data_IF_539220893375
#
_entry.id   IF_539220893375
#
_cell.length_a   1.000
_cell.length_b   1.000
_cell.length_c   1.000
_cell.angle_alpha   90.00
_cell.angle_beta   90.00
_cell.angle_gamma   90.00
#
_symmetry.space_group_name_H-M   'P 1'
#
loop_
_entity.id
_entity.type
_entity.pdbx_description
1 polymer ?
#
# COMPACT_ATOMS: atom_id res chain seq x y z
N UNK A 1 -3.59 38.25 -12.44
CA UNK A 1 -3.13 36.46 -12.63
C UNK A 1 -2.36 36.19 -10.97
N UNK A 2 -2.96 35.19 -10.15
CA UNK A 2 -2.13 34.80 -9.12
C UNK A 2 -0.93 33.96 -9.49
N UNK A 3 -0.24 34.27 -9.22
CA UNK A 3 1.36 33.30 -9.22
C UNK A 3 1.21 31.60 -9.39
N UNK A 4 0.83 30.56 -10.10
CA UNK A 4 0.73 29.29 -9.76
C UNK A 4 1.03 28.56 -8.37
N UNK A 5 2.37 29.21 -8.45
CA UNK A 5 2.88 28.72 -7.16
C UNK A 5 3.14 29.49 -6.11
N UNK A 6 1.66 30.21 -5.91
CA UNK A 6 1.42 30.31 -4.29
C UNK A 6 0.06 29.64 -3.83
N UNK A 7 -0.09 28.66 -4.54
CA UNK A 7 -1.65 27.89 -4.64
C UNK A 7 -0.71 26.62 -3.41
N UNK A 8 -1.28 26.01 -1.69
CA UNK A 8 -1.15 25.02 -1.49
C UNK A 8 -1.49 23.95 -2.40
N UNK A 9 -0.19 22.86 -2.27
CA UNK A 9 -0.23 21.54 -2.95
C UNK A 9 -1.26 20.95 -2.26
N UNK A 10 -1.52 21.14 -1.00
CA UNK A 10 -2.67 20.28 -0.02
C UNK A 10 -3.02 21.12 0.99
N UNK A 11 -4.11 20.79 1.33
CA UNK A 11 -4.88 21.48 2.48
C UNK A 11 -5.52 20.55 3.46
N UNK A 12 -5.09 21.26 4.70
CA UNK A 12 -5.46 19.91 6.03
C UNK A 12 -7.19 20.69 6.39
N UNK A 13 -8.17 19.77 6.56
CA UNK A 13 -9.46 20.31 6.83
C UNK A 13 -9.92 19.53 7.86
N UNK A 14 -10.43 20.29 8.78
CA UNK A 14 -11.17 19.74 10.38
C UNK A 14 -12.51 18.93 9.47
N UNK A 15 -12.61 17.46 10.46
CA UNK A 15 -13.66 16.96 10.41
C UNK A 15 -14.57 17.47 11.44
N UNK A 16 -16.00 17.56 11.30
CA UNK A 16 -17.34 18.10 12.67
C UNK A 16 -17.35 16.82 12.99
N UNK A 17 -16.97 16.17 14.37
CA UNK A 17 -17.14 15.59 14.74
C UNK A 17 -17.82 15.30 16.14
N UNK A 18 -18.94 16.40 16.51
CA UNK A 18 -18.90 16.77 17.54
C UNK A 18 -19.73 15.96 18.64
N UNK A 19 -20.68 15.64 17.67
CA UNK A 19 -22.18 14.54 18.32
C UNK A 19 -21.23 13.30 18.68
N UNK A 20 -20.13 12.48 17.81
CA UNK A 20 -19.77 11.37 18.21
C UNK A 20 -18.53 11.37 19.55
N UNK A 21 -17.91 12.63 19.72
CA UNK A 21 -16.69 13.22 20.96
C UNK A 21 -18.07 12.93 21.96
N UNK A 22 -19.13 13.95 22.25
CA UNK A 22 -20.44 14.19 23.56
C UNK A 22 -20.85 12.76 23.91
N UNK A 23 -21.30 11.85 22.86
CA UNK A 23 -21.39 10.17 23.32
C UNK A 23 -20.03 9.29 23.60
N UNK A 24 -19.08 9.74 22.72
CA UNK A 24 -17.68 9.07 23.69
C UNK A 24 -17.42 9.33 24.59
N UNK A 25 -17.21 11.10 24.95
CA UNK A 25 -17.73 11.11 26.46
C UNK A 25 -18.16 10.59 27.81
N UNK A 26 -19.89 10.87 27.10
CA UNK A 26 -20.53 10.19 27.98
C UNK A 26 -20.37 8.26 28.60
N UNK A 27 -19.98 7.58 27.60
CA UNK A 27 -19.27 6.49 27.73
C UNK A 27 -17.68 6.43 28.58
N UNK A 28 -17.02 7.23 28.27
CA UNK A 28 -16.10 6.87 29.52
C UNK A 28 -16.43 7.36 30.90
N UNK A 29 -17.17 8.68 30.67
CA UNK A 29 -17.79 9.38 32.52
C UNK A 29 -18.53 7.86 32.91
N UNK A 30 -19.41 6.96 32.17
CA UNK A 30 -20.07 6.15 32.87
C UNK A 30 -18.89 4.57 33.40
N UNK A 31 -18.00 4.36 32.55
CA UNK A 31 -16.74 3.63 32.94
C UNK A 31 -16.03 4.20 34.35
N UNK A 32 -15.79 5.56 34.03
CA UNK A 32 -15.09 5.77 35.28
C UNK A 32 -15.85 5.70 36.56
N UNK A 33 -17.22 6.16 36.65
CA UNK A 33 -18.35 5.67 37.89
C UNK A 33 -18.13 3.99 37.87
N UNK A 34 -18.29 2.87 36.72
CA UNK A 34 -18.10 1.82 37.09
C UNK A 34 -16.76 1.69 38.23
N UNK A 35 -15.71 1.83 37.71
CA UNK A 35 -14.45 2.02 38.33
C UNK A 35 -14.61 2.68 39.82
N UNK A 36 -15.05 3.47 40.05
CA UNK A 36 -15.06 4.45 41.47
C UNK A 36 -15.84 3.19 42.53
N UNK A 37 -17.21 2.99 41.76
CA UNK A 37 -18.00 2.35 42.75
C UNK A 37 -17.73 1.06 42.66
N UNK A 38 -17.06 0.19 41.74
CA UNK A 38 -15.49 -1.11 42.09
C UNK A 38 -15.00 -1.08 42.96
N UNK A 39 -14.41 0.13 43.52
CA UNK A 39 -13.28 0.14 43.87
C UNK A 39 -13.79 0.26 45.47
N UNK A 40 -14.94 1.22 45.89
CA UNK A 40 -15.63 1.47 47.04
C UNK A 40 -16.13 0.10 47.74
N UNK A 41 -16.01 -0.89 46.79
CA UNK A 41 -16.91 -2.20 47.35
C UNK A 41 -15.97 -3.51 47.10
N UNK A 42 -14.54 -3.00 47.52
CA UNK A 42 -13.79 -3.57 46.93
C UNK A 42 -13.03 -5.02 48.24
N UNK A 43 -13.52 -4.13 48.92
CA UNK A 43 -13.67 -5.06 50.65
C UNK A 43 -15.15 -6.07 51.01
N UNK A 44 -15.86 -5.86 50.09
CA UNK A 44 -17.17 -6.68 50.84
C UNK A 44 -16.99 -7.99 49.89
N UNK A 45 -16.01 -8.15 49.07
CA UNK A 45 -16.43 -9.13 47.92
C UNK A 45 -14.73 -9.95 47.53
N UNK A 46 -14.81 -11.00 47.01
CA UNK A 46 -13.26 -11.69 46.94
C UNK A 46 -12.66 -11.85 45.74
N UNK A 47 -11.95 -12.28 45.46
CA UNK A 47 -10.72 -12.03 44.43
C UNK A 47 -11.86 -11.98 42.93
N UNK A 48 -12.60 -12.92 42.85
CA UNK A 48 -13.29 -12.49 41.20
C UNK A 48 -13.31 -11.07 41.04
N UNK A 49 -13.98 -10.32 42.21
CA UNK A 49 -14.39 -9.20 41.77
C UNK A 49 -12.77 -8.24 41.98
N UNK A 50 -11.58 -8.48 42.19
CA UNK A 50 -10.72 -8.04 41.73
C UNK A 50 -9.97 -7.89 40.71
N UNK A 51 -10.41 -9.44 40.13
CA UNK A 51 -10.05 -9.79 38.70
C UNK A 51 -10.67 -8.71 37.66
N UNK A 52 -12.51 -8.40 37.95
CA UNK A 52 -13.18 -7.77 37.32
C UNK A 52 -13.05 -6.63 36.60
N UNK A 53 -12.32 -5.79 38.63
CA UNK A 53 -11.44 -4.35 38.73
C UNK A 53 -10.24 -4.31 37.82
N UNK A 54 -9.80 -5.31 37.17
CA UNK A 54 -8.40 -5.22 36.64
C UNK A 54 -9.03 -5.43 35.09
N UNK A 55 -9.87 -6.01 34.82
CA UNK A 55 -10.48 -6.04 33.52
C UNK A 55 -10.86 -4.64 33.36
N UNK A 56 -11.43 -4.24 34.23
CA UNK A 56 -12.47 -3.21 33.99
C UNK A 56 -11.52 -1.25 33.95
N UNK A 57 -10.25 -1.72 34.42
CA UNK A 57 -9.30 -0.66 34.53
C UNK A 57 -8.68 -0.54 32.97
N UNK A 58 -8.08 -2.20 32.94
CA UNK A 58 -7.54 -2.20 31.61
C UNK A 58 -8.18 -1.73 30.25
N UNK A 59 -9.68 -2.31 30.15
CA UNK A 59 -10.52 -1.17 29.12
C UNK A 59 -10.85 0.19 28.97
N UNK A 60 -10.90 0.67 30.43
CA UNK A 60 -11.48 1.81 30.67
C UNK A 60 -9.55 2.68 30.12
N UNK A 61 -8.93 2.25 29.90
CA UNK A 61 -7.43 2.94 29.60
C UNK A 61 -7.52 2.72 27.93
N UNK A 62 -7.84 0.91 27.49
CA UNK A 62 -7.95 1.38 25.79
C UNK A 62 -8.63 2.39 25.70
N UNK A 63 -10.03 2.77 26.34
CA UNK A 63 -11.04 3.66 25.74
C UNK A 63 -10.38 4.59 25.61
N UNK A 64 -9.66 5.53 27.09
CA UNK A 64 -8.99 6.37 27.09
C UNK A 64 -8.04 6.92 25.81
N UNK A 65 -7.20 5.74 25.45
CA UNK A 65 -6.34 5.84 24.18
C UNK A 65 -6.88 5.95 23.21
N UNK A 66 -8.05 5.16 22.76
CA UNK A 66 -8.95 5.27 21.71
C UNK A 66 -9.54 6.99 21.31
N UNK A 67 -9.81 6.92 22.66
CA UNK A 67 -10.61 8.67 22.90
C UNK A 67 -9.55 9.83 22.09
N UNK A 68 -7.88 10.13 22.23
CA UNK A 68 -7.23 10.68 22.17
C UNK A 68 -6.58 10.56 20.68
N UNK A 69 -6.88 9.58 20.41
CA UNK A 69 -6.24 8.82 18.96
C UNK A 69 -7.45 9.55 17.65
N UNK A 70 -8.90 9.76 18.34
CA UNK A 70 -10.59 10.36 17.32
C UNK A 70 -10.34 11.61 18.10
N UNK A 71 -9.85 12.74 18.54
CA UNK A 71 -10.33 13.71 19.21
C UNK A 71 -10.37 14.74 18.13
N UNK A 72 -8.86 14.91 17.32
CA UNK A 72 -9.11 15.74 15.97
C UNK A 72 -9.10 15.06 14.87
N UNK A 73 -9.80 14.98 14.11
CA UNK A 73 -9.79 14.29 12.89
C UNK A 73 -9.73 15.16 11.64
N UNK A 74 -8.52 15.13 11.19
CA UNK A 74 -8.07 16.09 9.82
C UNK A 74 -7.74 15.50 8.62
N UNK A 75 -8.74 15.61 7.61
CA UNK A 75 -8.03 14.88 6.56
C UNK A 75 -7.76 16.20 5.59
N UNK A 76 -6.55 15.64 4.91
CA UNK A 76 -5.86 16.06 3.93
C UNK A 76 -6.28 16.04 2.41
N UNK A 77 -6.52 16.89 1.69
CA UNK A 77 -6.77 16.91 0.18
C UNK A 77 -5.42 17.59 -0.70
N UNK A 78 -5.63 16.88 -1.49
CA UNK A 78 -4.20 16.68 -2.44
C UNK A 78 -5.02 17.55 -3.82
N UNK A 79 -3.74 18.29 -4.42
CA UNK A 79 -4.14 18.83 -5.65
C UNK A 79 -2.73 18.36 -6.89
N UNK A 80 -2.73 17.48 -7.25
CA UNK A 80 -1.80 17.42 -8.38
C UNK A 80 -1.44 18.05 -9.63
N UNK A 81 -3.01 18.35 -10.13
CA UNK A 81 -2.82 19.19 -10.89
C UNK A 81 -2.43 20.75 -10.67
N UNK A 82 -2.08 21.46 -9.77
CA UNK A 82 -1.22 21.96 -9.04
C UNK A 82 -0.04 21.81 -9.29
N UNK A 83 0.50 20.75 -8.78
CA UNK A 83 2.33 20.44 -8.65
C UNK A 83 2.26 20.11 -10.36
N UNK A 84 1.82 19.68 -11.04
CA UNK A 84 1.78 19.52 -12.93
C UNK A 84 2.01 20.67 -13.15
N UNK A 85 1.40 21.78 -12.54
CA UNK A 85 1.47 23.38 -13.13
C UNK A 85 2.84 23.89 -12.67
N UNK A 86 3.22 23.64 -11.44
CA UNK A 86 4.27 23.93 -10.72
C UNK A 86 5.80 23.59 -11.27
N UNK A 87 5.84 22.00 -11.62
CA UNK A 87 6.62 21.49 -11.59
C UNK A 87 6.31 20.27 -12.88
N UNK A 88 6.84 20.58 -14.21
CA UNK A 88 6.55 19.58 -15.45
C UNK A 88 7.54 18.24 -14.78
N UNK A 89 6.70 16.95 -15.61
CA UNK A 89 6.62 15.87 -15.21
C UNK A 89 8.15 15.04 -15.24
N UNK A 90 9.31 15.97 -16.22
CA UNK A 90 10.16 15.49 -16.00
C UNK A 90 11.08 15.87 -14.70
N UNK A 91 10.55 16.97 -14.79
CA UNK A 91 11.83 17.58 -13.26
C UNK A 91 11.32 16.98 -11.79
N UNK A 92 10.06 16.40 -11.60
CA UNK A 92 10.02 15.75 -10.78
C UNK A 92 10.95 14.95 -10.26
N UNK A 93 10.96 14.74 -8.58
CA UNK A 93 12.34 13.54 -8.21
C UNK A 93 11.66 12.39 -8.45
N UNK A 94 12.53 11.22 -8.85
CA UNK A 94 12.40 10.32 -9.36
C UNK A 94 11.84 9.46 -7.71
N UNK A 95 10.80 8.06 -8.15
CA UNK A 95 10.93 7.54 -7.55
C UNK A 95 11.09 5.78 -7.89
N UNK A 96 11.68 5.20 -6.68
CA UNK A 96 11.64 3.51 -6.83
C UNK A 96 10.74 3.04 -6.09
N UNK A 97 10.15 1.87 -7.10
CA UNK A 97 8.99 1.43 -6.74
C UNK A 97 9.76 0.22 -6.22
N UNK A 98 9.21 -0.29 -4.84
CA UNK A 98 9.66 -1.57 -4.29
C UNK A 98 8.58 -2.70 -4.40
N UNK A 99 9.13 -3.89 -5.10
CA UNK A 99 7.54 -4.84 -4.82
C UNK A 99 8.50 -6.05 -4.03
N UNK A 100 7.93 -6.87 -3.52
CA UNK A 100 8.61 -7.95 -2.53
C UNK A 100 7.71 -8.99 -3.10
N UNK A 101 8.22 -9.94 -3.71
CA UNK A 101 7.38 -11.06 -2.90
C UNK A 101 8.38 -12.51 -2.06
N UNK A 102 7.69 -13.48 -2.10
CA UNK A 102 8.00 -14.47 -0.58
C UNK A 102 7.97 -15.78 -1.35
N UNK A 103 6.78 -16.40 -2.07
CA UNK A 103 6.52 -17.72 -2.42
C UNK A 103 6.22 -17.07 -3.96
N UNK A 104 6.39 -18.00 -5.18
CA UNK A 104 5.78 -18.09 -6.59
C UNK A 104 4.52 -18.91 -6.17
N UNK A 105 4.75 -20.08 -5.41
CA UNK A 105 3.90 -21.29 -5.73
C UNK A 105 2.27 -20.80 -4.94
N UNK A 106 2.42 -19.89 -3.52
CA UNK A 106 1.26 -19.37 -3.06
C UNK A 106 0.54 -18.14 -3.55
N UNK A 107 1.77 -17.34 -4.68
CA UNK A 107 1.38 -16.22 -5.47
C UNK A 107 1.40 -16.34 -6.55
N UNK A 108 0.46 -17.62 -7.14
CA UNK A 108 0.44 -18.08 -8.48
C UNK A 108 -0.33 -17.32 -9.45
N UNK A 109 -1.62 -16.49 -8.71
CA UNK A 109 -2.14 -15.28 -9.52
C UNK A 109 -1.27 -14.21 -10.39
N UNK A 110 -1.90 -14.20 -11.37
CA UNK A 110 -1.51 -13.00 -12.64
C UNK A 110 -1.71 -11.82 -12.51
N UNK A 111 -1.14 -10.73 -12.70
CA UNK A 111 -0.65 -9.34 -12.27
C UNK A 111 -2.40 -8.87 -11.84
N UNK A 112 -3.00 -8.59 -10.41
CA UNK A 112 -3.89 -8.25 -10.15
C UNK A 112 -4.76 -7.10 -10.64
N UNK A 113 -4.14 -6.39 -11.53
CA UNK A 113 -5.14 -5.33 -12.17
C UNK A 113 -5.24 -5.12 -13.61
N UNK A 114 -4.82 -6.06 -14.33
CA UNK A 114 -5.37 -6.34 -15.89
C UNK A 114 -5.97 -7.24 -15.79
N UNK A 115 -6.26 -8.30 -14.90
CA UNK A 115 -6.65 -9.81 -14.55
C UNK A 115 -8.24 -8.98 -13.94
N UNK A 116 -8.66 -7.95 -12.98
CA UNK A 116 -9.58 -7.32 -12.61
C UNK A 116 -10.39 -6.53 -13.23
N UNK A 117 -9.54 -5.39 -14.23
CA UNK A 117 -10.30 -4.69 -15.31
C UNK A 117 -10.59 -5.60 -15.92
N UNK A 118 -10.42 -6.46 -16.64
CA UNK A 118 -10.97 -7.50 -17.70
C UNK A 118 -12.46 -8.40 -17.29
N UNK A 119 -11.96 -8.82 -15.60
CA UNK A 119 -13.02 -9.77 -14.78
C UNK A 119 -14.16 -8.91 -14.35
N UNK A 120 -14.20 -7.62 -14.15
CA UNK A 120 -15.09 -6.48 -13.71
C UNK A 120 -16.09 -6.85 -14.25
N UNK A 121 -17.24 -6.37 -13.78
CA UNK A 121 -18.48 -5.92 -14.68
C UNK A 121 -18.51 -4.97 -15.38
N UNK A 122 -17.95 -5.11 -16.31
CA UNK A 122 -18.05 -3.75 -17.81
C UNK A 122 -19.21 -3.34 -17.76
N UNK A 123 -19.25 -2.09 -16.82
CA UNK A 123 -20.61 -1.02 -17.05
C UNK A 123 -19.66 -0.15 -18.20
N UNK A 124 -19.74 -0.47 -19.81
CA UNK A 124 -19.91 0.01 -20.76
C UNK A 124 -20.25 1.87 -20.90
N UNK A 125 -19.38 2.79 -20.92
CA UNK A 125 -20.20 4.08 -20.94
C UNK A 125 -20.95 4.02 -22.11
N UNK A 126 -22.14 4.27 -22.91
CA UNK A 126 -22.78 4.43 -23.49
C UNK A 126 -22.03 5.04 -25.11
N UNK A 127 -21.35 6.13 -24.44
CA UNK A 127 -20.07 7.01 -25.16
C UNK A 127 -19.03 6.46 -25.75
N UNK A 128 -18.68 5.14 -25.69
CA UNK A 128 -17.43 4.32 -25.72
C UNK A 128 -17.12 4.66 -27.49
N UNK A 129 -16.43 4.91 -27.92
CA UNK A 129 -16.10 5.18 -29.59
C UNK A 129 -15.46 3.54 -29.59
N UNK A 130 -16.64 3.30 -31.04
CA UNK A 130 -15.81 1.77 -32.13
C UNK A 130 -14.78 1.63 -31.76
N UNK A 131 -13.84 2.02 -32.71
CA UNK A 131 -11.96 2.29 -32.39
C UNK A 131 -11.84 1.94 -31.01
N UNK A 132 -12.44 2.34 -29.75
CA UNK A 132 -12.08 1.90 -28.48
C UNK A 132 -12.57 0.83 -28.12
N UNK A 133 -13.74 0.34 -28.72
CA UNK A 133 -14.12 -1.09 -28.72
C UNK A 133 -13.41 -2.02 -29.09
N UNK A 134 -13.29 -2.19 -30.40
CA UNK A 134 -12.04 -3.30 -31.06
C UNK A 134 -10.57 -3.05 -30.47
N UNK A 135 -10.01 -2.13 -29.96
CA UNK A 135 -8.46 -2.33 -29.34
C UNK A 135 -8.91 -2.65 -28.28
N UNK A 136 -9.85 -2.48 -27.33
CA UNK A 136 -10.08 -3.22 -26.13
C UNK A 136 -10.68 -4.80 -26.12
N UNK A 137 -11.19 -5.29 -27.30
CA UNK A 137 -10.84 -6.61 -27.51
C UNK A 137 -9.77 -6.88 -28.06
N UNK A 138 -9.02 -6.53 -28.82
CA UNK A 138 -7.81 -7.09 -29.09
C UNK A 138 -6.78 -7.33 -27.78
N UNK A 139 -6.86 -6.21 -27.25
CA UNK A 139 -6.18 -6.28 -25.97
C UNK A 139 -6.12 -7.22 -25.17
N UNK A 140 -7.68 -7.20 -24.75
CA UNK A 140 -8.33 -8.71 -24.03
C UNK A 140 -7.69 -9.86 -24.39
N UNK A 141 -8.05 -9.92 -25.86
CA UNK A 141 -7.40 -11.46 -26.61
C UNK A 141 -5.74 -11.70 -26.57
N UNK A 142 -5.01 -10.37 -26.45
CA UNK A 142 -3.68 -10.37 -26.36
C UNK A 142 -3.09 -11.06 -24.82
N UNK A 143 -3.75 -10.43 -24.04
CA UNK A 143 -3.70 -10.59 -22.33
C UNK A 143 -4.00 -11.89 -22.22
N UNK A 144 -5.43 -12.43 -22.87
CA UNK A 144 -5.66 -13.73 -22.60
C UNK A 144 -4.80 -14.35 -23.07
N UNK A 145 -3.84 -14.27 -24.26
CA UNK A 145 -2.95 -15.62 -24.79
C UNK A 145 -1.17 -15.40 -23.68
N UNK A 146 -1.29 -14.28 -23.12
CA UNK A 146 -0.47 -14.28 -22.18
C UNK A 146 -0.81 -14.77 -21.35
N UNK A 147 -2.02 -15.16 -20.44
CA UNK A 147 -2.24 -15.70 -19.23
C UNK A 147 -1.69 -17.19 -19.38
N UNK A 148 -2.56 -17.32 -21.03
CA UNK A 148 -1.96 -18.97 -21.27
C UNK A 148 -0.79 -19.37 -20.99
N UNK A 149 0.65 -18.98 -21.69
CA UNK A 149 1.53 -18.83 -22.00
C UNK A 149 2.32 -19.18 -20.35
N UNK A 150 1.48 -17.96 -19.02
CA UNK A 150 2.25 -17.74 -18.16
C UNK A 150 2.04 -19.48 -17.27
N UNK A 151 0.66 -19.38 -17.62
CA UNK A 151 0.64 -20.77 -16.78
C UNK A 151 0.79 -21.98 -17.83
N UNK A 152 0.98 -21.94 -19.17
CA UNK A 152 1.68 -23.65 -19.61
C UNK A 152 3.49 -23.31 -19.17
N UNK A 153 3.86 -21.86 -18.69
CA UNK A 153 5.35 -21.77 -18.76
C UNK A 153 5.60 -22.33 -17.02
N UNK A 154 4.45 -21.97 -16.02
CA UNK A 154 4.44 -22.79 -14.34
C UNK A 154 4.21 -24.10 -14.60
N UNK A 155 3.36 -24.38 -15.76
CA UNK A 155 3.47 -26.45 -15.57
C UNK A 155 4.78 -27.04 -15.96
N UNK A 156 5.78 -26.38 -16.63
CA UNK A 156 6.67 -27.08 -17.78
C UNK A 156 7.88 -26.71 -16.66
N UNK A 157 8.02 -27.67 -16.21
CA UNK A 157 9.54 -27.74 -15.09
C UNK A 157 11.01 -27.79 -16.08
N UNK A 158 10.60 -28.01 -17.40
CA UNK A 158 11.50 -28.06 -18.34
C UNK A 158 12.68 -26.48 -18.32
N UNK A 159 14.01 -26.91 -18.74
CA UNK A 159 15.07 -25.83 -18.62
C UNK A 159 14.47 -25.18 -19.81
N UNK A 160 13.70 -24.08 -19.75
CA UNK A 160 13.50 -22.83 -21.37
C UNK A 160 15.35 -22.93 -21.71
N UNK A 161 14.90 -23.05 -23.05
CA UNK A 161 16.64 -22.45 -23.28
C UNK A 161 16.81 -21.06 -22.88
N UNK A 162 17.37 -20.71 -21.82
CA UNK A 162 17.94 -19.53 -21.19
C UNK A 162 19.18 -19.20 -22.19
N UNK A 163 18.86 -18.40 -22.80
CA UNK A 163 19.68 -17.36 -23.06
C UNK A 163 20.47 -16.45 -22.25
N UNK A 164 21.76 -16.72 -23.27
CA UNK A 164 23.04 -16.51 -21.92
C UNK A 164 22.67 -15.12 -21.21
N UNK A 165 21.63 -14.63 -21.23
CA UNK A 165 21.30 -13.33 -20.48
C UNK A 165 20.53 -13.96 -18.71
N UNK A 166 19.84 -14.99 -18.99
CA UNK A 166 19.12 -15.80 -17.74
C UNK A 166 19.96 -17.07 -17.06
N UNK A 167 21.25 -17.60 -17.88
CA UNK A 167 21.89 -18.28 -17.07
C UNK A 167 22.12 -18.48 -15.38
N UNK A 168 22.18 -17.48 -14.74
CA UNK A 168 22.40 -16.49 -14.04
C UNK A 168 21.18 -17.43 -12.85
N UNK A 169 19.87 -17.62 -13.36
CA UNK A 169 18.71 -18.42 -12.83
C UNK A 169 19.38 -19.81 -13.03
N UNK A 170 20.20 -20.49 -13.69
CA UNK A 170 20.53 -21.71 -13.90
C UNK A 170 21.09 -22.80 -12.54
N UNK A 171 20.52 -24.06 -12.09
CA UNK A 171 21.24 -24.28 -10.76
C UNK A 171 21.09 -23.50 -9.44
N UNK A 172 20.01 -22.71 -9.02
CA UNK A 172 19.72 -21.85 -7.90
C UNK A 172 19.04 -22.66 -7.32
N UNK A 173 19.47 -22.82 -5.83
CA UNK A 173 18.71 -23.78 -4.63
C UNK A 173 18.22 -22.41 -3.98
N UNK A 174 16.99 -23.06 -3.47
CA UNK A 174 15.69 -21.48 -2.93
C UNK A 174 16.54 -20.86 -1.55
N UNK A 175 17.10 -21.73 -0.96
CA UNK A 175 17.80 -21.60 0.21
C UNK A 175 19.68 -21.36 0.12
N UNK A 176 20.62 -21.83 -0.83
CA UNK A 176 21.60 -22.13 -1.15
C UNK A 176 22.21 -21.17 -2.64
N UNK A 177 21.92 -19.79 -3.18
CA UNK A 177 22.32 -19.02 -4.11
C UNK A 177 22.47 -17.61 -4.19
N UNK A 178 23.75 -17.63 -5.40
CA UNK A 178 23.85 -16.25 -4.48
C UNK A 178 23.68 -15.06 -5.38
N UNK A 179 24.05 -13.89 -5.41
CA UNK A 179 23.32 -12.61 -5.68
C UNK A 179 23.05 -12.96 -7.05
N UNK A 180 21.63 -12.14 -7.42
CA UNK A 180 21.09 -12.38 -8.99
C UNK A 180 20.67 -10.95 -8.77
N UNK A 181 21.68 -9.93 -9.81
CA UNK A 181 20.42 -8.75 -10.14
C UNK A 181 20.74 -8.74 -11.89
N UNK A 182 19.73 -8.53 -12.20
CA UNK A 182 19.07 -8.73 -13.66
C UNK A 182 18.19 -7.09 -14.18
N UNK A 183 18.64 -6.48 -15.76
CA UNK A 183 18.08 -5.45 -15.56
C UNK A 183 17.23 -5.73 -16.51
N UNK A 184 16.03 -6.56 -16.42
CA UNK A 184 14.62 -6.72 -17.05
C UNK A 184 14.57 -5.45 -18.48
N UNK A 185 14.30 -4.77 -17.98
CA UNK A 185 13.56 -3.82 -18.82
C UNK A 185 14.73 -2.15 -18.76
N UNK A 186 15.09 -1.47 -19.88
CA UNK A 186 15.87 -0.50 -19.67
C UNK A 186 15.71 0.51 -20.88
N UNK A 187 15.30 1.88 -20.05
CA UNK A 187 14.56 2.92 -20.99
C UNK A 187 15.67 3.57 -21.46
N UNK A 188 16.61 3.02 -22.61
CA UNK A 188 17.64 3.73 -23.24
C UNK A 188 17.85 4.62 -23.57
N UNK A 189 16.79 5.48 -24.38
CA UNK A 189 16.49 6.32 -25.22
C UNK A 189 15.56 7.61 -23.99
N UNK A 190 15.43 7.43 -22.65
CA UNK A 190 14.75 8.38 -21.97
C UNK A 190 13.57 9.01 -22.27
N UNK A 191 12.48 8.27 -23.28
CA UNK A 191 11.44 8.52 -24.09
C UNK A 191 10.39 8.90 -22.82
N UNK A 192 9.83 9.77 -22.98
CA UNK A 192 8.94 10.50 -22.30
C UNK A 192 6.99 9.35 -21.99
N UNK A 193 7.64 8.42 -23.35
CA UNK A 193 6.30 7.55 -23.41
C UNK A 193 6.93 5.98 -23.12
N UNK A 194 8.06 5.91 -22.83
CA UNK A 194 9.04 4.92 -22.69
C UNK A 194 8.56 3.89 -21.58
N UNK A 195 8.99 3.07 -21.23
CA UNK A 195 8.37 1.79 -19.80
C UNK A 195 9.52 2.34 -18.73
N UNK A 196 9.51 2.47 -17.29
CA UNK A 196 9.88 2.59 -16.23
C UNK A 196 10.91 1.42 -16.74
N UNK A 197 11.80 1.73 -15.59
CA UNK A 197 13.50 0.53 -15.75
C UNK A 197 13.06 -0.32 -14.94
N UNK A 198 13.07 -1.98 -15.07
CA UNK A 198 12.65 -3.42 -14.51
C UNK A 198 13.92 -3.52 -14.22
N UNK A 199 13.98 -3.67 -12.92
CA UNK A 199 15.19 -4.29 -12.60
C UNK A 199 14.78 -5.51 -11.22
N UNK A 200 15.31 -6.55 -12.12
CA UNK A 200 14.98 -7.81 -10.90
C UNK A 200 16.48 -7.95 -9.92
N UNK A 201 16.05 -8.34 -8.83
CA UNK A 201 17.14 -8.34 -7.54
C UNK A 201 16.89 -9.48 -6.81
N UNK A 202 17.48 -10.97 -6.55
CA UNK A 202 17.80 -11.95 -6.04
C UNK A 202 18.85 -11.25 -5.17
N UNK A 203 18.40 -11.55 -3.58
CA UNK A 203 19.81 -11.23 -2.26
C UNK A 203 20.07 -12.68 -2.10
N UNK A 204 21.57 -12.50 -2.10
CA UNK A 204 22.09 -13.82 -1.67
C UNK A 204 21.66 -14.84 -0.56
N UNK A 205 21.47 -15.88 -0.26
CA UNK A 205 21.32 -16.70 0.62
C UNK A 205 21.88 -18.03 0.82
N UNK A 206 22.38 -18.11 1.95
CA UNK A 206 23.49 -19.60 2.90
C UNK A 206 22.39 -19.91 3.73
N UNK A 207 22.69 -21.43 3.83
CA UNK A 207 21.81 -21.93 4.51
C UNK A 207 22.15 -22.03 5.95
N UNK A 208 23.10 -21.15 6.36
CA UNK A 208 23.42 -20.40 7.68
C UNK A 208 23.78 -19.30 8.35
N UNK A 209 22.84 -18.43 7.37
CA UNK A 209 22.78 -17.42 7.56
C UNK A 209 21.23 -16.72 7.99
N UNK A 210 20.91 -16.37 9.07
CA UNK A 210 19.19 -15.63 8.67
C UNK A 210 19.29 -14.65 8.20
N UNK A 211 18.48 -14.71 7.16
CA UNK A 211 17.88 -13.82 5.99
C UNK A 211 17.09 -12.69 6.41
N UNK A 212 15.99 -12.99 7.40
CA UNK A 212 14.93 -11.79 7.87
C UNK A 212 13.71 -11.38 6.77
N UNK A 213 13.47 -12.58 6.25
CA UNK A 213 12.27 -12.49 5.33
C UNK A 213 12.17 -10.79 4.76
N UNK A 214 10.95 -10.18 4.66
CA UNK A 214 10.50 -9.24 3.82
C UNK A 214 11.76 -8.15 4.39
N UNK A 215 11.80 -7.92 5.61
CA UNK A 215 12.70 -6.83 6.43
C UNK A 215 14.04 -6.87 6.00
N UNK A 216 14.65 -8.15 5.59
CA UNK A 216 16.19 -8.00 4.88
C UNK A 216 15.74 -7.99 3.40
N UNK A 217 14.84 -7.85 2.77
CA UNK A 217 14.99 -7.98 1.25
C UNK A 217 14.64 -6.32 1.22
N UNK A 218 13.41 -5.54 1.69
CA UNK A 218 14.03 -4.32 1.73
C UNK A 218 14.80 -3.54 1.77
N UNK A 219 16.03 -4.29 2.64
CA UNK A 219 17.09 -3.50 3.43
C UNK A 219 18.01 -3.71 1.95
N UNK A 220 18.31 -4.54 1.60
CA UNK A 220 18.94 -5.09 0.12
C UNK A 220 18.46 -4.14 -0.56
N UNK A 221 17.22 -3.95 -0.81
CA UNK A 221 16.62 -3.07 -2.17
C UNK A 221 16.96 -1.61 -1.80
N UNK A 222 17.10 -1.57 -0.66
CA UNK A 222 16.77 0.17 -0.11
C UNK A 222 18.56 0.12 -0.95
N UNK A 223 19.33 -0.60 -0.43
CA UNK A 223 20.71 -0.38 -0.68
C UNK A 223 21.29 -0.41 -2.10
N UNK A 224 20.61 -1.22 -3.05
CA UNK A 224 21.08 -1.49 -4.60
C UNK A 224 20.09 -0.14 -5.31
N UNK A 225 18.94 0.56 -4.83
CA UNK A 225 18.81 1.48 -5.36
C UNK A 225 19.53 2.81 -4.89
N UNK A 226 19.88 2.94 -3.51
CA UNK A 226 21.28 4.07 -3.21
C UNK A 226 22.07 3.98 -3.86
N UNK A 227 23.00 3.26 -4.73
CA UNK A 227 23.57 2.57 -5.17
C UNK A 227 23.79 2.88 -7.35
N UNK A 228 22.31 2.35 -7.68
CA UNK A 228 22.11 2.35 -8.92
C UNK A 228 20.69 3.27 -9.44
N UNK A 229 19.75 3.88 -8.85
CA UNK A 229 19.10 5.38 -9.30
C UNK A 229 19.30 6.64 -8.17
N UNK A 230 19.60 5.99 -6.96
CA UNK A 230 19.83 6.95 -5.83
C UNK A 230 18.55 7.57 -5.66
N UNK A 231 17.01 7.16 -5.93
CA UNK A 231 15.65 7.90 -6.16
C UNK A 231 15.46 8.52 -4.48
N UNK A 232 15.08 9.82 -4.37
CA UNK A 232 14.83 10.41 -3.15
C UNK A 232 13.62 9.88 -2.08
N UNK A 233 13.03 9.26 -3.45
CA UNK A 233 11.47 8.94 -2.49
C UNK A 233 11.27 7.25 -2.97
N UNK A 234 10.89 6.21 -2.29
CA UNK A 234 10.73 5.11 -2.01
C UNK A 234 8.81 4.80 -1.90
N UNK A 235 8.46 3.35 -2.65
CA UNK A 235 6.74 3.67 -3.05
C UNK A 235 7.37 1.82 -2.50
N UNK A 236 6.82 1.13 -1.82
CA UNK A 236 6.53 0.24 -1.12
C UNK A 236 5.16 -0.51 -1.35
N UNK A 237 5.03 -1.57 -2.82
CA UNK A 237 4.14 -2.25 -2.68
C UNK A 237 4.16 -3.84 -2.56
N UNK A 238 3.03 -4.53 -2.41
CA UNK A 238 3.45 -5.71 -1.95
C UNK A 238 2.74 -6.82 -3.15
N UNK A 239 2.94 -7.90 -3.31
CA UNK A 239 2.83 -7.92 -4.61
C UNK A 239 1.24 -8.57 -4.85
N UNK A 240 0.09 -8.52 -3.78
CA UNK A 240 -1.13 -9.08 -3.64
C UNK A 240 -1.94 -7.47 -3.91
N UNK A 241 -0.79 -6.46 -4.03
CA UNK A 241 -1.29 -4.87 -3.84
C UNK A 241 -1.20 -4.67 -5.55
N UNK A 242 -2.31 -3.54 -5.81
CA UNK A 242 -2.19 -3.00 -6.85
C UNK A 242 -2.33 -1.46 -6.79
N UNK A 243 -2.10 -0.81 -8.02
CA UNK A 243 -2.19 0.83 -7.71
C UNK A 243 -3.92 1.07 -8.60
N UNK A 244 -4.86 1.39 -7.95
CA UNK A 244 -6.21 1.40 -8.34
C UNK A 244 -6.32 2.77 -9.06
N UNK A 245 -5.50 3.71 -8.81
CA UNK A 245 -6.00 5.37 -9.40
C UNK A 245 -4.06 5.50 -10.28
N UNK A 246 -4.24 5.46 -10.79
CA UNK A 246 -2.81 6.28 -11.68
C UNK A 246 -2.48 7.49 -10.88
N UNK A 247 -2.59 8.31 -10.33
CA UNK A 247 -2.31 10.01 -10.05
C UNK A 247 -2.14 9.28 -8.70
N UNK A 248 -1.92 8.28 -8.08
CA UNK A 248 -1.37 8.63 -6.47
C UNK A 248 0.17 8.60 -6.39
N UNK A 249 0.87 8.43 -6.86
CA UNK A 249 2.61 8.68 -7.01
C UNK A 249 2.58 10.18 -6.84
N UNK A 250 1.65 11.05 -7.91
CA UNK A 250 1.57 12.52 -7.92
C UNK A 250 0.79 13.19 -6.34
N UNK A 251 -0.12 12.63 -6.12
CA UNK A 251 -0.82 12.71 -4.79
C UNK A 251 0.17 12.39 -3.45
N UNK A 252 0.67 11.23 -3.60
CA UNK A 252 2.00 11.22 -2.50
C UNK A 252 2.81 12.24 -1.92
N UNK A 253 3.18 12.92 -3.86
CA UNK A 253 4.05 13.73 -3.94
C UNK A 253 3.93 15.25 -3.63
N UNK A 254 2.25 15.26 -3.68
CA UNK A 254 1.82 16.71 -3.35
C UNK A 254 1.82 16.63 -1.32
N UNK A 255 1.74 15.79 -0.96
CA UNK A 255 1.94 15.75 0.51
C UNK A 255 3.26 16.11 1.00
N UNK A 256 4.68 15.04 0.28
CA UNK A 256 5.65 15.46 0.89
C UNK A 256 6.68 17.02 0.55
N UNK A 257 6.21 16.88 -0.44
CA UNK A 257 6.56 18.41 -1.29
C UNK A 257 5.44 19.45 -0.99
N UNK A 258 4.65 19.24 -0.25
CA UNK A 258 3.59 20.67 -0.02
C UNK A 258 3.80 20.51 1.48
N UNK A 259 4.92 20.00 2.41
CA UNK A 259 5.51 20.37 3.54
C UNK A 259 6.01 21.62 3.59
N UNK A 260 5.68 21.98 4.99
CA UNK A 260 6.43 23.09 5.15
C UNK A 260 7.78 23.12 5.55
N UNK A 261 8.52 22.45 6.14
CA UNK A 261 9.75 21.48 6.47
C UNK A 261 9.83 20.19 5.99
N UNK A 262 10.71 19.97 5.34
CA UNK A 262 11.45 18.38 4.73
C UNK A 262 11.36 17.25 6.31
N UNK A 263 11.40 17.83 7.08
CA UNK A 263 11.35 17.23 8.55
C UNK A 263 10.14 16.90 9.29
N UNK A 264 8.64 17.36 8.73
CA UNK A 264 7.92 17.58 9.11
C UNK A 264 7.05 15.83 8.58
N UNK A 265 7.05 15.86 7.21
CA UNK A 265 6.63 14.22 6.31
C UNK A 265 7.60 13.32 6.51
N UNK A 266 8.28 12.01 6.96
CA UNK A 266 8.37 10.82 6.54
C UNK A 266 8.06 10.33 5.47
N UNK A 267 7.10 9.55 5.90
CA UNK A 267 6.65 9.01 4.70
C UNK A 267 4.61 9.06 4.56
N UNK A 268 4.25 8.98 3.44
CA UNK A 268 2.75 8.69 3.31
C UNK A 268 1.96 7.56 3.32
N UNK A 269 1.13 7.10 4.11
CA UNK A 269 0.24 5.78 4.12
C UNK A 269 -0.77 5.85 3.33
N UNK A 270 -1.09 5.22 2.17
CA UNK A 270 -2.28 4.64 1.36
C UNK A 270 -3.43 4.00 2.22
N UNK A 271 -4.72 4.31 2.43
CA UNK A 271 -5.36 2.92 3.01
C UNK A 271 -5.42 1.39 2.03
N UNK A 272 -5.08 0.25 2.54
CA UNK A 272 -4.89 -0.34 1.82
C UNK A 272 -6.35 -1.26 2.38
N UNK A 273 -7.13 -1.14 0.56
CA UNK A 273 -8.15 -1.45 0.34
C UNK A 273 -8.55 -3.17 -0.05
N UNK A 274 -8.71 -3.98 0.44
CA UNK A 274 -8.71 -5.54 0.00
C UNK A 274 -10.72 -5.69 -0.80
N UNK A 275 -9.95 -6.54 -1.91
CA UNK A 275 -10.94 -6.70 -2.64
C UNK A 275 -11.76 -8.10 -2.42
N UNK A 276 -12.76 -8.63 -3.39
CA UNK A 276 -13.26 -10.14 -2.67
C UNK A 276 -13.90 -10.02 -1.61
N UNK A 277 -13.96 -9.36 -0.58
CA UNK A 277 -14.63 -9.37 0.03
C UNK A 277 -16.47 -10.07 0.74
N UNK A 278 -16.49 -10.88 1.10
CA UNK A 278 -17.60 -11.02 1.42
C UNK A 278 -18.85 -10.31 1.99
N UNK A 279 -19.73 -10.20 1.13
CA UNK A 279 -20.46 -8.86 1.40
C UNK A 279 -21.04 -8.89 2.81
N UNK A 280 -21.55 -9.61 3.48
CA UNK A 280 -21.69 -9.52 4.90
C UNK A 280 -20.94 -9.62 5.61
N UNK A 281 -19.24 -9.74 5.41
CA UNK A 281 -17.89 -9.39 5.70
C UNK A 281 -18.08 -9.92 7.57
N UNK A 282 -18.45 -11.70 7.56
CA UNK A 282 -18.16 -11.70 8.97
C UNK A 282 -17.06 -11.95 9.44
N UNK A 283 -16.13 -11.98 9.20
CA UNK A 283 -15.08 -11.81 9.66
C UNK A 283 -14.27 -10.40 9.92
N UNK A 284 -14.84 -9.32 9.39
CA UNK A 284 -14.08 -8.03 9.18
C UNK A 284 -13.12 -7.61 8.77
N UNK A 285 -12.90 -8.25 7.87
CA UNK A 285 -11.56 -8.49 6.59
C UNK A 285 -11.33 -6.99 6.00
N UNK A 286 -12.42 -6.90 5.56
CA UNK A 286 -12.62 -5.11 4.41
C UNK A 286 -11.83 -4.05 5.84
N UNK A 287 -12.17 -4.33 6.88
CA UNK A 287 -12.19 -3.39 8.00
C UNK A 287 -12.40 -1.94 7.58
N UNK A 288 -13.54 -1.49 6.60
CA UNK A 288 -14.60 -0.48 6.56
C UNK A 288 -14.52 -0.10 7.42
N UNK A 289 -15.02 -0.21 8.44
CA UNK A 289 -14.93 0.48 9.74
C UNK A 289 -14.04 1.37 10.39
N UNK A 290 -12.93 0.87 10.12
CA UNK A 290 -11.23 1.42 10.65
C UNK A 290 -10.94 2.45 9.61
N UNK A 291 -11.05 2.08 8.07
CA UNK A 291 -11.15 3.05 6.96
C UNK A 291 -12.15 4.12 6.78
N UNK A 292 -12.96 3.88 7.10
CA UNK A 292 -14.15 5.31 7.82
C UNK A 292 -14.23 5.87 8.61
N UNK A 293 -13.99 5.20 9.80
CA UNK A 293 -13.72 6.30 11.32
C UNK A 293 -11.94 6.43 11.41
N UNK A 294 -11.17 6.32 10.59
CA UNK A 294 -9.52 5.93 10.57
C UNK A 294 -8.40 6.86 9.41
N UNK A 295 -9.67 6.21 8.17
CA UNK A 295 -8.86 6.79 6.94
C UNK A 295 -9.53 7.26 5.69
N UNK A 296 -10.82 8.25 6.53
CA UNK A 296 -11.73 8.93 5.26
C UNK A 296 -10.36 10.03 5.38
N UNK A 297 -9.44 10.21 5.28
CA UNK A 297 -8.68 10.71 5.50
C UNK A 297 -7.05 10.23 4.36
N UNK A 298 -6.79 10.59 3.10
CA UNK A 298 -6.14 10.53 2.61
C UNK A 298 -6.89 10.55 0.98
#
# INVERSE_FOLDING_TARGET
>A
MANPSSLPLQEQKPRKNTIPRVVELIILFLLLSLLVYRLFHLGDHGWPWVLAFCCESWFTLIWILSLNNKWNPVYNKTYPERLLHWKPAHELPSVDMFVTTADPSLNRRLSPAPFRYYNGESSWSEDSSLEFQDEWKKIKDEYEKLCQKIEEASQTSAPWDLTVDFAAFSHTERRNHPTIIKVIWENKEDLPNGLPHLVYISREKLPKHPHHFKAGAMNVLTRVSGVMTNAPFMLNVDCDMYANNPQMVLHAMCMLLGAKNERDSGFVQYPQCFYDGLKDDPFGNQLVALFEVRAKFS
#
